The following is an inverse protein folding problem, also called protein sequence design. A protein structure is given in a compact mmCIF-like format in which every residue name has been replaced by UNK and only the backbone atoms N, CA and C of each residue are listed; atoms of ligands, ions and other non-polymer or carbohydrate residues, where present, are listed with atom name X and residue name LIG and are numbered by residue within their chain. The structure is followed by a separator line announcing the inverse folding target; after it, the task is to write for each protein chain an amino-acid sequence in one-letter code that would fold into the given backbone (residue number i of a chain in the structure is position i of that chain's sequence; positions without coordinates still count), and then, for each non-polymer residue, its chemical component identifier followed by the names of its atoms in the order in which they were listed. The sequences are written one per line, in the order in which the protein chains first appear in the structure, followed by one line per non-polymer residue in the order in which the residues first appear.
data_IF_188036161834
#
_entry.id   IF_188036161834
#
_cell.length_a   1.000
_cell.length_b   1.000
_cell.length_c   1.000
_cell.angle_alpha   90.00
_cell.angle_beta   90.00
_cell.angle_gamma   90.00
#
_symmetry.space_group_name_H-M   'P 1'
#
loop_
_entity.id
_entity.type
_entity.pdbx_description
1 polymer ?
#
# COMPACT_ATOMS: atom_id res chain seq x y z
N UNK A 1 -13.55 -15.87 24.30
CA UNK A 1 -14.14 -14.94 23.33
C UNK A 1 -12.71 -14.06 23.47
N UNK A 2 -12.09 -14.49 21.99
CA UNK A 2 -10.98 -14.34 21.55
C UNK A 2 -11.11 -13.80 19.91
N UNK A 3 -11.80 -12.53 19.84
CA UNK A 3 -12.17 -11.89 18.44
C UNK A 3 -11.05 -10.64 18.20
N UNK A 4 -10.36 -10.14 19.20
CA UNK A 4 -9.37 -8.79 19.12
C UNK A 4 -7.79 -8.68 18.61
N UNK A 5 -7.61 -10.37 18.07
CA UNK A 5 -6.33 -10.68 17.58
C UNK A 5 -5.93 -9.77 16.11
N UNK A 6 -7.13 -10.10 15.51
CA UNK A 6 -6.77 -9.80 14.18
C UNK A 6 -6.46 -8.39 13.84
N UNK A 7 -7.20 -7.84 14.40
CA UNK A 7 -7.55 -6.33 14.45
C UNK A 7 -6.01 -5.39 14.50
N UNK A 8 -5.60 -5.77 15.54
CA UNK A 8 -4.23 -5.16 15.78
C UNK A 8 -3.10 -5.73 15.04
N UNK A 9 -2.58 -6.73 14.81
CA UNK A 9 -2.26 -7.12 13.77
C UNK A 9 -1.94 -6.22 12.48
N UNK A 10 -3.09 -6.25 11.67
CA UNK A 10 -3.68 -5.30 10.40
C UNK A 10 -3.09 -3.92 10.66
N UNK A 11 -3.62 -3.25 11.57
CA UNK A 11 -3.54 -2.08 12.14
C UNK A 11 -2.26 -1.53 12.14
N UNK A 12 -1.31 -2.34 13.09
CA UNK A 12 -0.11 -2.11 13.12
C UNK A 12 0.97 -2.56 12.23
N UNK A 13 0.56 -3.47 10.78
CA UNK A 13 1.55 -3.72 9.44
C UNK A 13 0.89 -2.71 9.22
N UNK A 14 -0.01 -1.80 8.48
CA UNK A 14 -0.85 -0.75 7.97
C UNK A 14 0.25 0.54 8.40
N UNK A 15 0.56 0.87 9.44
CA UNK A 15 1.02 1.82 9.94
C UNK A 15 2.71 1.67 10.17
N UNK A 16 2.89 0.68 10.29
CA UNK A 16 5.02 -0.08 9.68
C UNK A 16 5.00 0.30 8.32
N UNK A 17 3.43 0.03 7.35
CA UNK A 17 3.80 0.17 5.96
C UNK A 17 3.45 1.76 5.23
N UNK A 18 2.74 2.80 6.00
CA UNK A 18 2.40 3.99 5.79
C UNK A 18 3.44 4.65 5.86
N UNK A 19 4.63 4.50 7.02
CA UNK A 19 5.84 5.34 7.81
C UNK A 19 6.98 4.45 6.93
N UNK A 20 7.11 3.36 5.96
CA UNK A 20 8.03 3.33 5.55
C UNK A 20 8.99 3.78 4.93
N UNK A 21 10.13 3.92 5.30
CA UNK A 21 11.06 5.07 4.73
C UNK A 21 11.34 4.63 3.01
N UNK A 22 10.95 3.50 2.68
CA UNK A 22 11.27 2.90 0.87
C UNK A 22 10.48 3.67 0.53
N UNK A 23 9.21 3.41 0.97
CA UNK A 23 7.57 3.84 0.70
C UNK A 23 7.57 5.54 0.03
N UNK A 24 8.26 6.28 1.19
CA UNK A 24 8.86 7.69 0.76
C UNK A 24 9.26 8.10 -0.14
N UNK A 25 10.46 7.25 -0.06
CA UNK A 25 11.54 7.50 -1.26
C UNK A 25 10.76 6.79 -3.18
N UNK A 26 9.75 6.01 -2.56
CA UNK A 26 9.25 6.37 -4.28
C UNK A 26 8.20 7.17 -4.11
N UNK A 27 7.62 7.63 -3.42
CA UNK A 27 7.34 8.92 -3.85
C UNK A 27 7.64 10.25 -4.41
N UNK A 28 8.58 10.38 -3.43
CA UNK A 28 9.49 11.00 -4.41
C UNK A 28 10.45 11.28 -5.30
N UNK A 29 10.81 9.86 -6.07
CA UNK A 29 11.02 9.23 -6.91
C UNK A 29 10.40 10.05 -8.20
N UNK A 30 8.68 9.60 -8.05
CA UNK A 30 8.05 9.95 -9.06
C UNK A 30 6.96 10.83 -8.53
N UNK A 31 7.70 12.32 -7.96
CA UNK A 31 6.80 13.60 -7.67
C UNK A 31 6.93 14.22 -9.19
N UNK A 32 7.58 14.45 -10.42
CA UNK A 32 7.96 14.79 -11.36
C UNK A 32 6.40 13.99 -12.32
N UNK A 33 6.33 12.45 -12.02
CA UNK A 33 4.54 12.29 -12.36
C UNK A 33 3.90 12.57 -12.10
N UNK A 34 3.87 12.66 -10.57
CA UNK A 34 2.29 13.05 -9.80
C UNK A 34 2.03 14.44 -9.80
N UNK A 35 2.58 15.44 -10.02
CA UNK A 35 2.46 16.91 -10.46
C UNK A 35 1.91 16.71 -11.90
N UNK A 36 2.49 15.89 -12.95
CA UNK A 36 2.04 16.18 -14.44
C UNK A 36 0.52 15.12 -14.20
N UNK A 37 0.06 14.81 -13.70
CA UNK A 37 -0.87 13.85 -13.38
C UNK A 37 -2.06 14.88 -12.38
N UNK A 38 -1.31 15.26 -11.83
CA UNK A 38 -2.27 16.12 -10.87
C UNK A 38 -2.48 14.90 -9.55
N UNK A 39 -1.55 14.15 -9.11
CA UNK A 39 -1.91 13.36 -8.20
C UNK A 39 -1.47 13.96 -7.32
N UNK A 40 -1.94 14.11 -5.86
CA UNK A 40 -1.66 14.53 -4.71
C UNK A 40 -0.17 13.89 -3.65
N UNK A 41 -0.18 12.50 -3.50
CA UNK A 41 0.77 11.67 -3.14
C UNK A 41 0.14 10.70 -3.77
N UNK A 42 1.45 9.38 -3.33
CA UNK A 42 1.48 8.04 -3.69
C UNK A 42 0.28 7.14 -3.48
N UNK A 43 -0.17 7.65 -2.14
CA UNK A 43 -1.17 6.99 -1.68
C UNK A 43 -2.66 7.24 -2.44
N UNK A 44 -2.89 8.07 -2.89
CA UNK A 44 -3.81 8.34 -3.94
C UNK A 44 -3.85 7.47 -4.88
N UNK A 45 -2.72 6.59 -5.41
CA UNK A 45 -2.99 5.86 -6.28
C UNK A 45 -3.71 4.49 -6.36
N UNK A 46 -4.29 4.21 -4.91
CA UNK A 46 -4.85 3.30 -4.58
C UNK A 46 -5.39 3.06 -3.13
N UNK A 47 -6.26 1.84 -3.15
CA UNK A 47 -6.53 1.48 -1.68
C UNK A 47 -6.45 0.08 -1.19
N UNK A 48 -6.26 0.22 -0.22
CA UNK A 48 -5.64 -1.31 0.97
C UNK A 48 -6.54 -1.47 2.06
N UNK A 49 -7.07 -2.90 1.17
CA UNK A 49 -8.63 -3.22 1.62
C UNK A 49 -8.11 -4.82 2.16
N UNK A 50 -8.80 -4.85 3.65
CA UNK A 50 -8.11 -5.62 4.76
C UNK A 50 -9.15 -6.88 4.23
N UNK A 51 -8.38 -8.22 3.94
CA UNK A 51 -9.17 -9.15 3.25
C UNK A 51 -8.69 -10.60 4.50
N UNK A 52 -9.90 -10.35 5.31
CA UNK A 52 -9.93 -11.70 6.14
C UNK A 52 -10.15 -13.27 4.95
N UNK A 53 -9.22 -13.26 5.02
CA UNK A 53 -8.91 -15.19 4.49
C UNK A 53 -8.69 -15.91 5.79
N UNK A 54 -9.62 -16.61 6.52
CA UNK A 54 -9.53 -17.59 7.45
C UNK A 54 -8.36 -17.17 8.64
N UNK A 55 -8.01 -16.22 9.29
CA UNK A 55 -7.30 -16.41 10.35
C UNK A 55 -5.69 -15.48 9.94
N UNK A 56 -5.73 -15.38 8.75
CA UNK A 56 -4.27 -14.95 8.10
C UNK A 56 -4.96 -12.80 7.84
N UNK A 57 -4.68 -11.75 8.97
CA UNK A 57 -4.92 -10.81 8.61
C UNK A 57 -4.31 -9.92 7.10
N UNK A 58 -4.45 -10.89 6.22
CA UNK A 58 -3.91 -10.32 4.77
C UNK A 58 -4.71 -8.99 4.07
N UNK A 59 -3.83 -8.27 2.91
CA UNK A 59 -4.86 -6.97 2.47
C UNK A 59 -4.74 -7.22 1.46
N UNK A 60 -5.56 -6.29 0.59
CA UNK A 60 -5.55 -6.64 -0.80
C UNK A 60 -5.28 -4.94 -1.67
N UNK A 61 -3.92 -4.47 -2.10
CA UNK A 61 -3.99 -3.34 -3.25
C UNK A 61 -4.80 -3.39 -4.10
N UNK A 62 -5.45 -2.17 -4.24
CA UNK A 62 -6.73 -1.79 -5.32
C UNK A 62 -6.13 -0.59 -5.68
N UNK A 63 -5.26 -0.55 -7.20
CA UNK A 63 -5.16 0.64 -7.70
C UNK A 63 -6.39 1.77 -8.65
N UNK A 64 -6.72 2.35 -7.77
CA UNK A 64 -8.02 3.74 -8.44
C UNK A 64 -7.51 3.92 -9.71
N UNK A 65 -6.68 4.04 -10.23
CA UNK A 65 -6.69 4.84 -11.87
C UNK A 65 -6.85 4.10 -12.64
N UNK A 66 -7.80 4.67 -13.68
CA UNK A 66 -8.00 3.65 -15.02
C UNK A 66 -6.89 4.14 -16.12
N UNK A 67 -6.06 5.24 -15.67
CA UNK A 67 -4.42 5.01 -16.36
C UNK A 67 -3.94 4.32 -16.20
N UNK A 68 -2.82 4.26 -17.30
CA UNK A 68 -1.74 3.53 -17.20
C UNK A 68 -0.84 4.09 -16.39
N UNK A 69 -0.44 4.01 -14.82
CA UNK A 69 0.81 3.91 -14.20
C UNK A 69 1.82 3.37 -14.34
N UNK A 70 2.92 4.14 -14.64
CA UNK A 70 4.58 3.72 -14.67
C UNK A 70 4.45 1.85 -14.10
N UNK A 71 5.20 1.00 -14.71
CA UNK A 71 5.18 -0.33 -14.63
C UNK A 71 5.97 -0.27 -13.13
N UNK A 72 7.09 0.32 -13.37
CA UNK A 72 8.07 0.78 -12.74
C UNK A 72 7.43 1.45 -11.10
N UNK A 73 6.78 2.12 -11.26
CA UNK A 73 5.78 2.58 -9.60
C UNK A 73 4.87 1.45 -9.22
N UNK A 74 3.93 0.55 -10.02
CA UNK A 74 3.77 -0.28 -9.26
C UNK A 74 4.38 -1.38 -8.89
N UNK A 75 5.46 -1.88 -9.36
CA UNK A 75 6.77 -2.55 -8.46
C UNK A 75 7.05 -2.29 -7.63
N UNK A 76 7.51 -1.02 -7.35
CA UNK A 76 8.13 -0.53 -6.27
C UNK A 76 7.32 -0.33 -5.21
N UNK A 77 6.07 0.11 -5.00
CA UNK A 77 4.62 -0.15 -4.60
C UNK A 77 4.34 -1.48 -3.89
N UNK A 78 4.54 -2.25 -5.11
CA UNK A 78 4.00 -3.68 -4.42
C UNK A 78 5.09 -4.49 -4.02
N UNK A 79 6.53 -4.34 -4.24
CA UNK A 79 7.80 -4.61 -3.66
C UNK A 79 7.77 -4.35 -2.08
N UNK A 80 7.41 -3.55 -1.72
CA UNK A 80 7.15 -2.52 -0.02
C UNK A 80 6.05 -3.35 0.45
N UNK A 81 5.47 -3.68 -0.42
CA UNK A 81 3.87 -3.53 0.34
C UNK A 81 3.88 -5.08 0.51
N UNK A 82 3.90 -5.74 -0.43
CA UNK A 82 4.47 -7.24 0.40
C UNK A 82 5.23 -8.25 1.38
N UNK A 83 6.00 -6.74 1.52
CA UNK A 83 6.69 -7.54 3.35
C UNK A 83 5.98 -7.26 3.96
N UNK A 84 4.99 -6.56 4.16
CA UNK A 84 3.49 -6.31 5.28
C UNK A 84 2.40 -7.24 5.43
N UNK A 85 2.23 -7.80 3.99
CA UNK A 85 0.92 -7.87 3.91
C UNK A 85 0.84 -9.38 3.24
N UNK A 86 1.94 -10.09 2.46
CA UNK A 86 2.00 -11.37 1.93
C UNK A 86 2.72 -12.59 2.67
N UNK A 87 3.40 -11.60 3.47
CA UNK A 87 4.28 -13.12 4.51
C UNK A 87 3.07 -13.51 4.99
#
# INVERSE_FOLDING_TARGET
MEEHAGESNYQDRLFAFINDNEFAVIGQRFKPYFELHKIEGIFDLFDDIQSDSGGNNTAKLIWKTQRDLPIELKKAVIDVYSRYFQN
#
